data_IF_512334362289
#
_entry.id   IF_512334362289
#
_cell.length_a   1.000
_cell.length_b   1.000
_cell.length_c   1.000
_cell.angle_alpha   90.00
_cell.angle_beta   90.00
_cell.angle_gamma   90.00
#
_symmetry.space_group_name_H-M   'P 1'
#
loop_
_entity.id
_entity.type
_entity.pdbx_description
1 polymer ?
#
# COMPACT_ATOMS: atom_id res chain seq x y z
N UNK A 1 17.39 -40.01 -56.14
CA UNK A 1 17.17 -40.45 -54.76
C UNK A 1 17.78 -39.51 -54.09
N UNK A 2 16.99 -38.25 -53.28
CA UNK A 2 17.89 -37.39 -52.67
C UNK A 2 16.26 -36.54 -51.78
N UNK A 3 16.34 -37.22 -50.55
CA UNK A 3 15.40 -37.18 -49.48
C UNK A 3 15.46 -35.63 -49.03
N UNK A 4 14.24 -34.87 -48.88
CA UNK A 4 14.50 -33.88 -48.55
C UNK A 4 14.33 -33.95 -46.55
N UNK A 5 15.14 -33.31 -45.76
CA UNK A 5 15.62 -33.10 -44.32
C UNK A 5 15.63 -32.04 -43.77
N UNK A 6 14.61 -30.41 -44.77
CA UNK A 6 14.41 -29.48 -43.78
C UNK A 6 13.60 -29.21 -42.99
N UNK A 7 12.48 -30.27 -42.97
CA UNK A 7 10.98 -29.62 -42.20
C UNK A 7 10.53 -29.61 -41.18
N UNK A 8 11.99 -30.56 -40.33
CA UNK A 8 11.60 -30.50 -38.72
C UNK A 8 12.25 -29.68 -38.13
N UNK A 9 12.83 -28.61 -38.41
CA UNK A 9 13.38 -27.62 -37.42
C UNK A 9 12.03 -26.51 -37.04
N UNK A 10 11.19 -26.15 -38.15
CA UNK A 10 10.50 -25.15 -38.22
C UNK A 10 9.56 -24.83 -36.73
N UNK A 11 8.97 -26.43 -36.62
CA UNK A 11 7.91 -26.04 -35.23
C UNK A 11 8.81 -26.08 -33.78
N UNK A 12 9.56 -26.41 -33.69
CA UNK A 12 10.58 -26.15 -32.27
C UNK A 12 11.03 -24.67 -32.21
N UNK A 13 11.09 -23.73 -33.28
CA UNK A 13 11.39 -22.69 -33.43
C UNK A 13 10.10 -22.11 -33.38
N UNK A 14 9.01 -21.98 -34.01
CA UNK A 14 7.94 -21.19 -33.57
C UNK A 14 7.78 -21.43 -31.78
N UNK A 15 7.35 -22.80 -31.73
CA UNK A 15 6.86 -23.26 -30.38
C UNK A 15 7.75 -22.52 -28.97
N UNK A 16 9.11 -22.20 -29.53
CA UNK A 16 10.46 -20.92 -28.70
C UNK A 16 9.64 -20.14 -28.85
N UNK A 17 9.45 -19.71 -29.62
CA UNK A 17 8.93 -17.97 -30.06
C UNK A 17 7.33 -18.00 -29.18
N UNK A 18 6.57 -18.41 -29.25
CA UNK A 18 5.40 -18.63 -28.81
C UNK A 18 6.25 -18.76 -27.14
N UNK A 19 6.22 -19.81 -26.39
CA UNK A 19 6.68 -19.50 -25.47
C UNK A 19 7.65 -18.15 -24.44
N UNK A 20 8.09 -17.41 -25.29
CA UNK A 20 8.81 -16.53 -25.16
C UNK A 20 7.80 -15.66 -25.38
N UNK A 21 6.94 -15.32 -26.07
CA UNK A 21 5.69 -14.55 -26.03
C UNK A 21 5.14 -14.58 -24.98
N UNK A 22 4.60 -15.55 -24.17
CA UNK A 22 3.84 -15.59 -23.40
C UNK A 22 5.08 -15.53 -21.90
N UNK A 23 5.89 -16.04 -21.79
CA UNK A 23 6.34 -15.41 -20.83
C UNK A 23 6.89 -14.09 -20.18
N UNK A 24 6.71 -13.02 -22.10
CA UNK A 24 6.93 -12.01 -21.92
C UNK A 24 5.45 -11.04 -21.80
N UNK A 25 4.73 -11.76 -22.23
CA UNK A 25 2.86 -10.99 -21.49
C UNK A 25 2.64 -11.03 -20.38
N UNK A 26 3.43 -12.74 -19.43
CA UNK A 26 3.24 -12.42 -18.12
C UNK A 26 4.21 -11.70 -17.12
N UNK A 27 5.45 -11.12 -17.73
CA UNK A 27 6.50 -10.08 -16.73
C UNK A 27 5.70 -9.16 -17.09
N UNK A 28 5.17 -8.81 -18.12
CA UNK A 28 4.27 -6.72 -18.53
C UNK A 28 3.32 -7.50 -17.51
N UNK A 29 2.58 -8.06 -17.01
CA UNK A 29 1.50 -8.08 -16.22
C UNK A 29 1.54 -7.38 -14.58
N UNK A 30 3.06 -8.12 -14.38
CA UNK A 30 3.55 -8.04 -13.13
C UNK A 30 4.78 -6.53 -12.98
N UNK A 31 4.88 -5.80 -13.95
CA UNK A 31 5.37 -4.42 -13.79
C UNK A 31 4.31 -3.51 -13.60
N UNK A 32 2.70 -3.62 -13.79
CA UNK A 32 1.88 -2.71 -14.00
C UNK A 32 1.11 -3.22 -12.15
N UNK A 33 1.51 -3.71 -11.33
CA UNK A 33 0.89 -4.40 -10.13
C UNK A 33 0.09 -5.78 -10.34
N UNK A 34 0.67 -6.40 -10.60
CA UNK A 34 -0.03 -8.06 -11.23
C UNK A 34 -1.45 -8.17 -9.95
N UNK A 35 -2.54 -8.41 -10.69
CA UNK A 35 -3.88 -8.68 -10.36
C UNK A 35 -4.11 -7.89 -9.06
N UNK A 36 -4.93 -6.87 -9.37
CA UNK A 36 -5.66 -5.99 -8.45
C UNK A 36 -6.61 -7.01 -7.75
N UNK A 37 -6.66 -6.89 -6.03
CA UNK A 37 -7.60 -7.24 -5.47
C UNK A 37 -8.68 -7.66 -6.32
N UNK A 38 -9.42 -8.59 -5.51
CA UNK A 38 -10.50 -9.45 -6.82
C UNK A 38 -11.60 -8.13 -6.54
N UNK A 39 -12.72 -8.25 -7.05
CA UNK A 39 -13.45 -7.42 -6.96
C UNK A 39 -14.46 -7.56 -5.93
N UNK A 40 -14.40 -8.89 -5.32
CA UNK A 40 -15.06 -9.44 -4.17
C UNK A 40 -13.94 -8.88 -2.92
N UNK A 41 -12.71 -8.86 -3.01
CA UNK A 41 -12.13 -8.15 -2.23
C UNK A 41 -12.39 -6.46 -1.67
N UNK A 42 -12.65 -6.13 -3.02
CA UNK A 42 -12.63 -4.69 -3.40
C UNK A 42 -14.18 -4.10 -2.51
N UNK A 43 -15.08 -4.57 -3.55
CA UNK A 43 -16.45 -5.15 -2.50
C UNK A 43 -16.48 -5.08 -0.85
N UNK A 44 -15.84 -5.92 -0.52
CA UNK A 44 -16.03 -6.38 0.76
C UNK A 44 -15.37 -5.59 1.25
N UNK A 45 -14.27 -4.62 1.15
CA UNK A 45 -13.29 -4.14 2.12
C UNK A 45 -14.37 -2.75 2.36
N UNK A 46 -15.51 -2.10 1.83
CA UNK A 46 -15.85 -0.92 2.01
C UNK A 46 -17.28 -1.40 2.75
N UNK A 47 -17.56 -3.07 2.90
CA UNK A 47 -19.07 -3.28 3.53
C UNK A 47 -18.42 -3.09 5.14
N UNK A 48 -19.84 -2.18 5.18
CA UNK A 48 -19.83 -2.02 6.86
C UNK A 48 -19.93 -3.26 8.12
N UNK A 49 -19.55 -4.66 7.46
CA UNK A 49 -19.95 -5.66 7.93
C UNK A 49 -18.26 -6.19 8.33
N UNK A 50 -17.25 -5.53 8.41
CA UNK A 50 -15.34 -5.40 8.75
C UNK A 50 -15.41 -6.00 10.29
N UNK A 51 -15.96 -7.25 10.44
CA UNK A 51 -15.93 -7.67 12.07
C UNK A 51 -14.16 -7.71 11.93
N UNK A 52 -13.37 -6.62 12.31
CA UNK A 52 -11.92 -6.31 12.27
C UNK A 52 -11.68 -7.28 13.40
N UNK A 53 -10.93 -8.03 13.70
CA UNK A 53 -10.26 -8.92 14.80
C UNK A 53 -8.85 -9.11 14.56
N UNK A 54 -8.03 -8.11 15.41
CA UNK A 54 -6.67 -8.57 15.33
C UNK A 54 -5.86 -9.24 15.31
N UNK A 55 -6.24 -10.47 16.12
CA UNK A 55 -5.88 -11.81 16.40
C UNK A 55 -5.88 -12.71 15.24
N UNK A 56 -6.86 -12.39 14.43
CA UNK A 56 -7.11 -13.01 13.66
C UNK A 56 -6.00 -12.55 12.37
N UNK A 57 -5.79 -11.41 11.99
CA UNK A 57 -5.10 -10.57 11.46
C UNK A 57 -3.31 -11.29 11.60
N UNK A 58 -3.18 -11.25 12.92
CA UNK A 58 -1.98 -11.35 13.32
C UNK A 58 -1.53 -12.87 12.94
N UNK A 59 -2.24 -13.82 13.21
CA UNK A 59 -2.40 -15.43 12.99
C UNK A 59 -1.93 -15.43 11.60
N UNK A 60 -2.63 -14.74 10.69
CA UNK A 60 -2.86 -14.87 9.55
C UNK A 60 -1.74 -14.27 8.98
N UNK A 61 -0.94 -13.21 9.53
CA UNK A 61 0.75 -12.61 9.58
C UNK A 61 1.86 -13.66 9.51
N UNK A 62 1.67 -14.27 10.41
CA UNK A 62 2.34 -15.29 11.31
C UNK A 62 2.58 -15.85 10.27
N UNK A 63 1.32 -16.64 9.82
CA UNK A 63 1.22 -18.51 9.08
C UNK A 63 2.26 -17.88 7.97
N UNK A 64 1.73 -17.09 7.29
CA UNK A 64 2.52 -16.56 5.95
C UNK A 64 4.26 -16.05 6.15
N UNK A 65 4.62 -15.50 7.10
CA UNK A 65 6.10 -15.31 7.35
C UNK A 65 6.42 -16.68 7.63
N UNK A 66 5.84 -17.58 8.79
CA UNK A 66 6.20 -18.94 8.79
C UNK A 66 6.69 -19.97 7.35
N UNK A 67 5.78 -19.72 6.55
CA UNK A 67 5.54 -20.32 5.18
C UNK A 67 6.64 -20.23 4.49
N UNK A 68 6.46 -18.68 4.23
CA UNK A 68 8.19 -18.44 3.48
C UNK A 68 9.01 -18.51 4.52
N UNK A 69 9.63 -18.46 5.33
CA UNK A 69 10.74 -19.47 5.99
C UNK A 69 10.75 -20.88 5.81
N UNK A 70 9.79 -21.51 6.06
CA UNK A 70 9.91 -23.07 5.77
C UNK A 70 10.02 -23.26 4.08
N UNK A 71 9.66 -22.66 2.79
CA UNK A 71 10.05 -22.54 1.40
C UNK A 71 11.66 -22.19 1.30
N UNK A 72 11.93 -20.59 2.17
CA UNK A 72 13.33 -20.48 1.93
C UNK A 72 14.26 -21.91 2.43
N UNK A 73 14.23 -22.16 3.43
CA UNK A 73 15.05 -23.64 3.89
C UNK A 73 14.99 -24.30 3.25
N UNK A 74 14.03 -24.94 2.73
CA UNK A 74 13.67 -25.97 2.05
C UNK A 74 14.30 -25.52 0.42
N UNK A 75 14.52 -24.27 -0.24
CA UNK A 75 15.31 -24.20 -1.03
C UNK A 75 17.20 -24.34 -0.53
N UNK A 76 17.39 -23.53 1.00
CA UNK A 76 18.43 -23.60 0.77
C UNK A 76 19.08 -25.04 0.86
N UNK A 77 18.11 -25.98 2.08
CA UNK A 77 18.43 -27.50 1.72
C UNK A 77 18.72 -28.71 0.34
N UNK A 78 17.85 -28.31 -0.46
CA UNK A 78 17.87 -28.33 -2.23
C UNK A 78 19.15 -27.97 -2.80
N UNK A 79 19.71 -26.47 -2.42
CA UNK A 79 21.05 -26.10 -3.31
C UNK A 79 21.67 -26.98 -2.38
N UNK A 80 21.97 -27.13 -1.33
CA UNK A 80 22.96 -27.71 -0.40
C UNK A 80 23.22 -29.21 -0.99
N UNK A 81 22.09 -29.85 -1.14
CA UNK A 81 21.81 -31.52 -1.70
C UNK A 81 22.54 -31.12 -3.01
N UNK A 82 22.50 -30.27 -3.83
CA UNK A 82 22.64 -30.05 -5.06
C UNK A 82 24.22 -30.24 -5.42
N UNK A 83 25.06 -29.17 -4.15
CA UNK A 83 26.53 -29.19 -4.25
C UNK A 83 27.30 -30.48 -3.44
N UNK A 84 26.40 -31.33 -2.94
CA UNK A 84 27.09 -32.43 -2.11
C UNK A 84 27.23 -33.69 -3.30
N UNK A 85 26.34 -33.59 -4.74
CA UNK A 85 26.82 -34.77 -5.35
C UNK A 85 27.31 -33.86 -6.95
N UNK A 86 29.06 -34.25 -6.81
CA UNK A 86 29.60 -33.69 -7.85
C UNK A 86 29.23 -34.13 -9.12
N UNK A 87 27.92 -33.80 -10.03
CA UNK A 87 27.92 -34.02 -11.10
C UNK A 87 28.82 -32.98 -12.00
N UNK A 88 29.87 -34.13 -12.80
CA UNK A 88 30.60 -33.85 -13.85
C UNK A 88 30.59 -32.77 -15.30
N UNK A 89 29.42 -32.07 -15.07
CA UNK A 89 29.52 -31.00 -15.82
C UNK A 89 30.23 -29.67 -15.60
N UNK A 90 31.23 -29.64 -14.58
CA UNK A 90 31.95 -28.41 -14.41
C UNK A 90 33.26 -28.29 -14.81
N UNK A 91 33.61 -29.33 -15.86
CA UNK A 91 35.02 -29.25 -16.57
C UNK A 91 34.81 -28.64 -17.75
N UNK A 92 33.64 -27.80 -17.83
CA UNK A 92 33.87 -27.25 -19.32
C UNK A 92 33.83 -25.75 -19.70
N UNK A 93 34.95 -25.12 -18.73
CA UNK A 93 34.47 -23.64 -19.18
C UNK A 93 35.71 -23.03 -19.27
N UNK A 94 36.75 -23.85 -19.23
CA UNK A 94 38.10 -22.82 -18.45
C UNK A 94 39.01 -22.85 -20.46
N UNK A 95 38.22 -23.09 -21.34
CA UNK A 95 39.15 -23.40 -22.50
C UNK A 95 38.96 -22.31 -23.48
N UNK A 96 37.83 -21.32 -23.38
CA UNK A 96 38.05 -20.62 -24.58
C UNK A 96 37.42 -18.78 -24.32
N UNK A 97 38.24 -18.45 -24.70
CA UNK A 97 38.68 -17.23 -25.00
C UNK A 97 39.08 -16.00 -24.14
N UNK A 98 40.40 -15.84 -23.85
CA UNK A 98 41.02 -14.60 -24.30
C UNK A 98 41.42 -13.93 -25.61
N UNK A 99 40.29 -12.97 -26.01
CA UNK A 99 41.05 -11.36 -26.66
C UNK A 99 39.63 -10.53 -26.89
N UNK A 100 40.54 -9.53 -26.48
CA UNK A 100 40.47 -8.24 -26.77
C UNK A 100 38.74 -7.33 -26.97
N UNK A 101 38.45 -5.99 -26.47
CA UNK A 101 37.21 -5.18 -26.79
C UNK A 101 36.49 -4.32 -26.11
N UNK A 102 37.81 -3.25 -25.32
CA UNK A 102 38.04 -2.40 -24.40
C UNK A 102 37.03 -0.87 -25.02
N UNK A 103 36.05 -0.90 -26.16
CA UNK A 103 36.02 0.22 -26.61
C UNK A 103 34.15 0.62 -26.74
N UNK A 104 33.26 -0.01 -26.16
CA UNK A 104 31.86 -0.42 -26.23
C UNK A 104 31.48 -0.23 -24.56
N UNK A 105 32.58 0.58 -23.91
CA UNK A 105 32.09 0.87 -22.51
C UNK A 105 31.28 2.25 -21.81
N UNK A 106 31.62 2.94 -23.16
CA UNK A 106 31.83 4.43 -23.07
C UNK A 106 29.96 5.01 -23.22
N UNK A 107 29.36 4.63 -24.46
CA UNK A 107 28.28 4.96 -24.38
C UNK A 107 27.46 4.23 -23.95
N UNK A 108 27.18 3.01 -22.69
CA UNK A 108 26.46 2.82 -22.03
C UNK A 108 26.83 3.39 -20.82
N UNK A 109 27.92 3.85 -20.90
CA UNK A 109 27.89 4.57 -19.22
C UNK A 109 27.00 6.16 -19.39
N UNK A 110 27.59 6.79 -20.83
CA UNK A 110 26.58 7.93 -20.93
C UNK A 110 24.96 7.69 -21.06
N UNK A 111 24.26 6.75 -21.34
CA UNK A 111 22.55 6.47 -21.45
C UNK A 111 22.18 5.93 -20.37
N UNK A 112 22.72 5.28 -19.57
CA UNK A 112 22.63 5.31 -17.98
C UNK A 112 22.61 6.58 -17.10
N UNK A 113 23.64 7.30 -17.22
CA UNK A 113 22.83 8.98 -16.92
C UNK A 113 21.97 9.28 -16.99
N UNK A 114 21.75 9.64 -18.23
CA UNK A 114 20.67 10.31 -18.35
C UNK A 114 18.97 10.17 -18.04
N UNK A 115 19.12 8.23 -17.53
CA UNK A 115 18.18 7.68 -17.05
C UNK A 115 18.47 7.70 -15.71
N UNK A 116 19.09 7.93 -14.47
CA UNK A 116 19.41 8.07 -13.68
C UNK A 116 18.46 9.48 -13.17
N UNK A 117 19.40 10.55 -13.65
CA UNK A 117 18.43 12.05 -13.61
C UNK A 117 16.73 11.94 -13.39
N UNK A 118 16.15 10.96 -14.88
CA UNK A 118 14.50 11.00 -14.67
C UNK A 118 14.07 10.11 -13.33
N UNK A 119 15.36 9.12 -12.72
CA UNK A 119 14.36 8.72 -10.90
C UNK A 119 14.76 9.70 -10.04
N UNK A 120 16.01 10.37 -10.34
CA UNK A 120 15.68 11.34 -9.19
C UNK A 120 14.53 12.30 -9.08
N UNK A 121 14.56 13.26 -10.56
CA UNK A 121 13.41 13.89 -10.76
C UNK A 121 11.85 13.36 -10.17
N UNK A 122 11.45 11.67 -10.42
CA UNK A 122 10.52 11.26 -9.82
C UNK A 122 10.10 11.32 -8.16
N UNK A 123 11.59 10.75 -7.74
CA UNK A 123 12.34 10.66 -6.35
C UNK A 123 11.52 12.22 -5.90
N UNK A 124 11.99 13.14 -6.05
CA UNK A 124 11.85 14.69 -5.30
C UNK A 124 10.38 14.85 -5.89
N UNK A 125 9.52 14.58 -6.96
CA UNK A 125 8.22 15.02 -6.98
C UNK A 125 7.18 14.04 -6.25
N UNK A 126 7.29 13.04 -6.11
CA UNK A 126 6.93 11.70 -5.08
C UNK A 126 6.34 12.65 -3.86
N UNK A 127 7.80 13.30 -3.40
CA UNK A 127 8.54 13.56 -1.92
C UNK A 127 7.71 14.70 -1.67
N UNK A 128 7.83 15.70 -2.85
CA UNK A 128 6.60 16.73 -2.23
C UNK A 128 5.18 16.58 -2.56
N UNK A 129 5.03 15.89 -3.02
CA UNK A 129 3.22 15.43 -3.58
C UNK A 129 2.90 15.12 -2.20
N UNK A 130 3.85 14.02 -1.25
CA UNK A 130 3.15 13.31 0.01
C UNK A 130 3.63 14.23 0.74
N UNK A 131 4.42 15.55 0.96
CA UNK A 131 4.55 16.59 1.83
C UNK A 131 3.50 17.38 1.94
N UNK A 132 3.18 17.91 0.76
CA UNK A 132 2.03 18.70 0.45
C UNK A 132 0.54 17.84 1.30
N UNK A 133 0.28 16.52 0.54
CA UNK A 133 -1.10 15.88 1.19
C UNK A 133 -0.64 15.92 2.65
N UNK A 134 0.67 15.78 3.31
CA UNK A 134 0.37 15.61 5.04
C UNK A 134 -0.01 17.35 5.35
N UNK A 135 0.80 18.38 5.18
CA UNK A 135 0.07 19.68 5.13
C UNK A 135 -0.98 19.74 5.33
N UNK A 136 -1.77 19.44 3.77
CA UNK A 136 -3.44 19.35 3.98
C UNK A 136 -3.92 18.98 4.81
N UNK A 137 -3.64 17.35 5.03
CA UNK A 137 -4.29 16.90 6.61
C UNK A 137 -4.59 17.25 7.65
N UNK A 138 -3.12 17.73 7.71
CA UNK A 138 -2.39 18.35 8.92
C UNK A 138 -3.41 19.60 9.80
N UNK A 139 -3.84 20.49 8.30
CA UNK A 139 -4.79 21.41 8.35
C UNK A 139 -6.14 21.32 8.49
N UNK A 140 -6.55 20.28 7.72
CA UNK A 140 -7.96 19.74 8.31
C UNK A 140 -8.53 19.28 9.38
N UNK A 141 -7.19 18.53 10.04
CA UNK A 141 -6.98 18.33 11.60
C UNK A 141 -7.04 18.95 12.42
N UNK A 142 -6.20 20.11 12.63
CA UNK A 142 -6.32 21.03 13.37
C UNK A 142 -7.54 22.10 13.49
N UNK A 143 -8.24 22.15 11.85
CA UNK A 143 -9.43 22.77 11.72
C UNK A 143 -10.25 22.28 12.79
N UNK A 144 -10.61 21.33 12.46
CA UNK A 144 -11.19 19.57 13.18
C UNK A 144 -11.37 19.61 14.74
N UNK A 145 -9.73 19.45 14.92
CA UNK A 145 -9.75 20.28 16.70
C UNK A 145 -10.14 20.58 17.10
N UNK A 146 -9.86 22.21 16.72
CA UNK A 146 -9.87 23.75 16.95
C UNK A 146 -11.54 23.86 17.25
N UNK A 147 -12.42 23.19 16.46
CA UNK A 147 -13.81 23.71 16.26
C UNK A 147 -14.39 22.20 17.48
N UNK A 148 -13.83 20.80 17.71
CA UNK A 148 -14.78 20.26 19.20
C UNK A 148 -13.84 20.87 20.34
N UNK A 149 -12.39 21.53 20.59
CA UNK A 149 -12.13 22.01 21.36
C UNK A 149 -12.79 23.27 21.69
N UNK A 150 -13.15 23.98 20.82
CA UNK A 150 -14.86 25.10 21.10
C UNK A 150 -16.32 24.66 21.83
N UNK A 151 -16.16 23.45 20.93
CA UNK A 151 -17.77 23.33 21.10
C UNK A 151 -17.60 22.24 22.97
N UNK A 152 -16.38 21.38 23.31
CA UNK A 152 -16.03 21.38 24.28
C UNK A 152 -16.14 22.08 25.53
N UNK A 153 -15.60 23.85 25.26
CA UNK A 153 -15.24 24.89 26.23
C UNK A 153 -16.61 25.27 26.60
N UNK A 154 -17.46 25.34 25.55
CA UNK A 154 -18.58 25.74 25.40
C UNK A 154 -19.86 24.48 26.75
N UNK A 155 -19.77 23.22 26.28
CA UNK A 155 -20.23 22.64 27.07
C UNK A 155 -19.63 22.15 28.33
N UNK A 156 -18.05 22.22 29.07
CA UNK A 156 -17.67 22.50 29.98
C UNK A 156 -18.49 23.60 30.75
N UNK A 157 -18.12 25.14 30.01
CA UNK A 157 -18.91 26.20 30.84
C UNK A 157 -20.05 25.95 31.08
N UNK A 158 -21.22 25.76 30.08
CA UNK A 158 -22.98 25.23 30.65
C UNK A 158 -22.39 24.38 31.89
N UNK A 159 -21.56 23.59 32.14
CA UNK A 159 -21.56 22.21 33.27
C UNK A 159 -21.54 23.11 34.34
N UNK A 160 -20.50 23.49 34.22
CA UNK A 160 -19.76 24.21 35.18
C UNK A 160 -20.81 24.91 36.10
N UNK A 161 -21.69 26.09 35.61
CA UNK A 161 -22.91 27.15 35.46
C UNK A 161 -23.91 26.11 36.66
N UNK A 162 -24.35 24.72 35.16
CA UNK A 162 -25.33 23.59 36.31
C UNK A 162 -24.85 23.49 37.01
N UNK A 163 -23.61 22.90 38.08
CA UNK A 163 -23.04 22.53 39.15
C UNK A 163 -22.94 23.80 39.94
N UNK A 164 -23.04 24.61 40.00
CA UNK A 164 -23.29 25.90 41.43
C UNK A 164 -24.40 25.63 41.92
N UNK A 165 -24.43 25.83 43.35
CA UNK A 165 -24.97 25.36 44.06
C UNK A 165 -25.26 26.99 45.07
N UNK A 166 -26.24 26.91 45.50
CA UNK A 166 -26.70 27.84 46.91
C UNK A 166 -26.00 27.69 48.09
N UNK A 167 -26.19 28.37 49.08
CA UNK A 167 -25.58 27.86 50.87
C UNK A 167 -26.58 26.40 51.08
N UNK A 168 -27.75 26.38 50.92
CA UNK A 168 -28.35 24.83 51.15
C UNK A 168 -28.09 24.08 50.77
N UNK A 169 -27.41 24.00 49.23
CA UNK A 169 -27.03 23.08 48.41
C UNK A 169 -27.78 22.46 47.52
N UNK A 170 -28.56 23.66 47.12
CA UNK A 170 -29.65 23.66 45.82
C UNK A 170 -29.16 23.92 45.05
N UNK A 171 -29.00 23.40 43.72
CA UNK A 171 -28.58 24.02 42.55
C UNK A 171 -28.78 25.39 42.27
N UNK A 172 -28.58 26.03 42.23
CA UNK A 172 -27.92 27.73 41.88
C UNK A 172 -30.08 27.88 40.37
N UNK A 173 -30.72 28.35 40.08
CA UNK A 173 -31.90 28.11 39.67
C UNK A 173 -31.86 29.22 38.16
N UNK A 174 -31.24 30.08 38.86
CA UNK A 174 -31.10 31.01 37.14
C UNK A 174 -29.92 30.87 36.57
N UNK A 175 -29.20 29.91 36.67
CA UNK A 175 -28.41 28.89 35.41
C UNK A 175 -29.18 27.94 34.88
N UNK A 176 -30.26 27.00 35.63
CA UNK A 176 -30.99 26.06 35.26
C UNK A 176 -31.85 26.77 34.43
N UNK A 177 -32.81 27.47 34.75
CA UNK A 177 -33.84 28.31 33.85
C UNK A 177 -33.48 28.91 32.17
N UNK A 178 -32.18 29.76 32.78
CA UNK A 178 -31.42 29.62 31.48
C UNK A 178 -31.03 28.87 30.69
N UNK A 179 -30.98 27.61 30.68
CA UNK A 179 -30.41 26.42 29.83
C UNK A 179 -31.65 26.28 29.40
N UNK A 180 -32.69 25.99 30.04
CA UNK A 180 -33.77 25.20 29.46
C UNK A 180 -34.71 26.14 28.57
N UNK A 181 -34.49 27.56 28.57
CA UNK A 181 -35.00 28.66 27.69
C UNK A 181 -34.42 28.53 26.29
N UNK A 182 -32.85 28.50 26.64
CA UNK A 182 -31.80 28.34 25.41
C UNK A 182 -32.25 27.53 24.95
N UNK A 183 -32.66 25.87 25.75
CA UNK A 183 -32.96 24.57 24.48
C UNK A 183 -34.39 24.57 23.92
N UNK A 184 -35.54 25.11 24.20
CA UNK A 184 -36.75 25.70 24.22
C UNK A 184 -36.19 26.09 22.74
N UNK A 185 -35.87 27.75 22.87
CA UNK A 185 -35.56 28.68 21.69
C UNK A 185 -34.69 27.86 20.78
N UNK A 186 -33.87 26.85 21.16
CA UNK A 186 -32.91 26.39 19.88
C UNK A 186 -33.89 25.30 19.25
N UNK A 187 -34.94 24.68 19.99
CA UNK A 187 -35.46 23.78 19.42
C UNK A 187 -36.38 23.87 18.31
N UNK A 188 -36.96 25.58 18.37
CA UNK A 188 -38.18 25.78 18.12
C UNK A 188 -37.33 26.39 16.67
N UNK A 189 -36.05 27.26 16.57
CA UNK A 189 -35.53 27.57 15.78
C UNK A 189 -35.29 26.69 14.76
N UNK A 190 -35.51 25.26 15.17
CA UNK A 190 -34.21 24.40 14.36
C UNK A 190 -35.64 23.75 13.59
N UNK A 191 -36.88 23.40 14.34
CA UNK A 191 -37.97 23.40 14.04
C UNK A 191 -38.83 23.75 12.61
N UNK A 192 -38.58 25.15 12.86
CA UNK A 192 -38.61 26.26 12.02
C UNK A 192 -37.80 26.11 10.90
N UNK A 193 -36.39 25.82 10.70
CA UNK A 193 -35.44 25.73 9.84
C UNK A 193 -35.82 24.48 8.60
N UNK A 194 -35.89 23.73 9.14
CA UNK A 194 -35.99 22.48 8.61
C UNK A 194 -37.48 22.28 7.97
N UNK A 195 -38.42 23.31 7.76
CA UNK A 195 -39.82 23.19 7.42
C UNK A 195 -39.58 24.46 6.35
N UNK A 196 -38.53 24.99 5.88
CA UNK A 196 -37.83 26.03 4.64
C UNK A 196 -37.21 25.29 3.36
#
# INVERSE_FOLDING_TARGET
>A
MKKNDRECNNNHEEKKKRMIMMKNKKRNISRLGGSGLSLDVFANAKSNNSRYNPALIKKQKEFNKNAKHVQKFKKLLKQQNQQNEPSVAQRHIESLNETEGDKDNNERRKRKKDSAFSLEELYKKTHEEKEKERMEREAIFKEKKEQREKAEARRKGIREKMLKKTRKGQPVMKYRIEHLLETIQGSTKNAAGNNS
#
